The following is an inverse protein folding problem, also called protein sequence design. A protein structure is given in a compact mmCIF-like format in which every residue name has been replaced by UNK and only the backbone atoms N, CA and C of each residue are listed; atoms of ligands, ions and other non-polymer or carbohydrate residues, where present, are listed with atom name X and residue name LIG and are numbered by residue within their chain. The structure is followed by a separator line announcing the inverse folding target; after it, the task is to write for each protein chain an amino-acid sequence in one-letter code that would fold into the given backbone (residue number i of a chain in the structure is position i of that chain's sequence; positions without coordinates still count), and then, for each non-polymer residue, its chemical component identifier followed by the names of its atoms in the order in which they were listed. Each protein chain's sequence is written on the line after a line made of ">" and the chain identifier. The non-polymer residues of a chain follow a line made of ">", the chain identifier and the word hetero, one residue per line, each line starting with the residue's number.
data_IF_405692195488
#
_entry.id   IF_405692195488
#
_cell.length_a   1.000
_cell.length_b   1.000
_cell.length_c   1.000
_cell.angle_alpha   90.00
_cell.angle_beta   90.00
_cell.angle_gamma   90.00
#
_symmetry.space_group_name_H-M   'P 1'
#
loop_
_entity.id
_entity.type
_entity.pdbx_description
1 polymer ?
#
# COMPACT_ATOMS: atom_id res chain seq x y z
N UNK A 1 -13.68 24.45 20.95
CA UNK A 1 -12.73 24.16 19.63
C UNK A 1 -11.36 23.73 20.22
N UNK A 2 -10.90 22.29 20.46
CA UNK A 2 -9.90 22.44 20.61
C UNK A 2 -9.02 21.54 19.96
N UNK A 3 -8.57 21.97 18.92
CA UNK A 3 -7.33 21.78 17.65
C UNK A 3 -6.03 22.50 18.29
N UNK A 4 -5.66 21.99 19.10
CA UNK A 4 -4.37 22.29 19.76
C UNK A 4 -4.04 20.98 20.76
N UNK A 5 -3.13 19.92 20.17
CA UNK A 5 -2.58 18.97 20.64
C UNK A 5 -2.25 17.47 20.12
N UNK A 6 -1.81 17.73 19.03
CA UNK A 6 -0.62 16.79 18.43
C UNK A 6 0.74 17.31 18.06
N UNK A 7 1.56 17.81 18.94
CA UNK A 7 2.97 17.64 19.14
C UNK A 7 3.37 18.12 20.07
N UNK A 8 3.23 17.04 20.97
CA UNK A 8 3.71 17.33 22.70
C UNK A 8 5.15 17.78 22.96
N UNK A 9 5.49 18.90 23.41
CA UNK A 9 7.04 19.09 23.78
C UNK A 9 8.17 17.92 23.53
N UNK A 10 7.30 16.68 23.63
CA UNK A 10 8.33 15.30 24.31
C UNK A 10 8.59 14.37 22.80
N UNK A 11 7.37 14.96 21.59
CA UNK A 11 8.34 14.48 20.01
C UNK A 11 9.09 15.25 19.53
N UNK A 12 9.84 14.30 19.73
CA UNK A 12 10.69 15.50 18.27
C UNK A 12 10.96 14.72 17.35
N UNK A 13 11.13 15.50 15.91
CA UNK A 13 10.93 15.24 14.67
C UNK A 13 12.27 14.24 14.22
N UNK A 14 11.35 12.99 13.81
CA UNK A 14 12.33 12.23 13.06
C UNK A 14 13.84 13.06 12.48
N UNK A 15 14.74 11.93 12.58
CA UNK A 15 16.12 12.18 12.01
C UNK A 15 16.32 11.94 10.71
N UNK A 16 15.53 10.99 10.26
CA UNK A 16 15.02 10.85 8.64
C UNK A 16 13.31 10.35 7.96
N UNK A 17 12.99 11.10 7.56
CA UNK A 17 11.93 11.18 6.83
C UNK A 17 12.09 10.20 5.20
N UNK A 18 11.59 9.42 5.30
CA UNK A 18 10.90 8.79 4.41
C UNK A 18 10.00 8.95 3.46
N UNK A 19 10.24 9.27 1.93
CA UNK A 19 9.34 9.57 1.32
C UNK A 19 8.61 8.04 0.48
N UNK A 20 7.15 8.00 0.77
CA UNK A 20 6.68 7.23 -0.10
C UNK A 20 5.80 8.32 -1.59
N UNK A 21 6.19 8.01 -2.88
CA UNK A 21 5.56 8.43 -4.07
C UNK A 21 4.75 7.78 -4.16
N UNK A 22 3.23 7.83 -4.89
CA UNK A 22 2.03 7.09 -5.11
C UNK A 22 1.49 7.98 -6.63
N UNK A 23 2.26 8.47 -7.23
CA UNK A 23 1.90 8.76 -8.44
C UNK A 23 1.42 7.93 -9.18
N UNK A 24 2.09 6.91 -9.61
CA UNK A 24 1.63 5.79 -10.42
C UNK A 24 0.65 4.62 -9.93
N UNK A 25 0.19 5.17 -8.92
CA UNK A 25 -1.14 3.95 -8.33
C UNK A 25 -1.96 5.05 -7.92
N UNK A 26 -2.35 5.93 -7.18
CA UNK A 26 -3.00 6.90 -6.33
C UNK A 26 -3.11 8.04 -7.43
N UNK A 27 -2.33 8.44 -7.87
CA UNK A 27 -2.43 9.63 -9.17
C UNK A 27 -2.78 9.04 -10.58
N UNK A 28 -3.13 8.04 -10.88
CA UNK A 28 -3.45 7.36 -11.78
C UNK A 28 -5.02 7.34 -11.87
N UNK A 29 -5.21 6.82 -10.54
CA UNK A 29 -6.98 6.98 -10.36
C UNK A 29 -7.74 8.38 -10.89
N UNK A 30 -6.57 9.49 -10.94
CA UNK A 30 -7.36 10.73 -11.33
C UNK A 30 -7.95 10.58 -12.94
N UNK A 31 -9.58 11.08 -12.87
CA UNK A 31 -9.84 10.67 -13.84
C UNK A 31 -9.45 11.42 -15.24
N UNK A 32 -9.29 10.36 -16.53
CA UNK A 32 -9.06 10.99 -17.74
C UNK A 32 -7.36 10.30 -17.66
N UNK A 33 -6.69 9.80 -16.27
CA UNK A 33 -5.23 9.31 -16.61
C UNK A 33 -5.35 8.29 -17.15
N UNK A 34 -4.27 7.63 -17.75
CA UNK A 34 -3.92 6.27 -18.17
C UNK A 34 -2.73 6.23 -18.34
N UNK A 35 -2.17 5.73 -18.14
CA UNK A 35 -0.43 5.55 -17.97
C UNK A 35 -0.17 3.94 -18.88
N UNK A 36 0.35 3.77 -20.02
CA UNK A 36 0.82 2.73 -20.72
C UNK A 36 2.16 2.00 -19.25
N UNK A 37 2.51 0.73 -19.98
CA UNK A 37 3.79 0.65 -19.13
C UNK A 37 5.07 1.60 -19.36
N UNK A 38 4.70 1.43 -20.77
CA UNK A 38 6.42 2.45 -20.74
C UNK A 38 6.36 3.65 -20.25
N UNK A 39 5.14 4.68 -19.80
CA UNK A 39 4.97 5.83 -19.38
C UNK A 39 5.41 5.33 -17.92
N UNK A 40 4.50 4.74 -17.44
CA UNK A 40 4.90 3.99 -15.94
C UNK A 40 6.12 3.89 -15.50
N UNK A 41 7.03 3.06 -16.64
CA UNK A 41 8.13 3.18 -16.50
C UNK A 41 9.20 3.90 -16.43
N UNK A 42 8.94 5.64 -17.74
CA UNK A 42 9.35 6.52 -17.49
C UNK A 42 9.57 7.26 -16.58
N UNK A 43 8.46 7.33 -15.63
CA UNK A 43 8.15 8.26 -14.76
C UNK A 43 8.51 7.38 -13.30
N UNK A 44 8.35 6.25 -12.96
CA UNK A 44 9.61 4.91 -12.16
C UNK A 44 11.08 6.14 -11.84
N UNK A 45 11.70 5.55 -13.33
CA UNK A 45 13.35 6.24 -13.32
C UNK A 45 13.26 7.47 -13.24
N UNK A 46 12.44 8.45 -13.38
CA UNK A 46 12.44 9.55 -12.88
C UNK A 46 12.03 10.15 -11.29
N UNK A 47 11.37 9.29 -10.70
CA UNK A 47 11.09 9.53 -9.36
C UNK A 47 12.07 8.50 -8.19
N UNK A 48 12.46 7.67 -8.64
CA UNK A 48 14.16 7.44 -8.65
C UNK A 48 15.10 7.93 -8.78
N UNK A 49 15.46 8.63 -9.78
CA UNK A 49 16.18 10.14 -9.91
C UNK A 49 16.14 11.11 -8.72
N UNK A 50 14.86 11.59 -8.38
CA UNK A 50 14.23 12.55 -7.26
C UNK A 50 14.66 12.25 -6.26
N UNK A 51 14.77 10.50 -5.41
CA UNK A 51 15.57 10.39 -4.82
C UNK A 51 14.08 9.98 -3.59
N UNK A 52 13.08 9.37 -3.50
CA UNK A 52 11.97 8.75 -3.14
C UNK A 52 12.32 7.38 -2.45
N UNK A 53 12.38 7.12 -1.50
CA UNK A 53 12.48 6.02 -0.70
C UNK A 53 11.51 4.64 -1.37
N UNK A 54 10.54 5.00 -1.32
CA UNK A 54 9.21 4.06 -1.96
C UNK A 54 8.66 4.63 -3.31
N UNK A 55 8.79 3.61 -3.86
CA UNK A 55 7.40 4.20 -5.31
C UNK A 55 6.11 2.83 -5.51
N UNK A 56 4.74 3.29 -4.75
CA UNK A 56 3.76 2.63 -5.22
C UNK A 56 3.15 2.59 -6.33
N UNK A 57 3.88 1.56 -7.22
CA UNK A 57 3.94 1.29 -9.22
C UNK A 57 2.65 1.17 -9.73
N UNK A 58 1.87 0.83 -9.00
CA UNK A 58 0.34 0.41 -9.72
C UNK A 58 -0.30 -0.66 -8.61
N UNK A 59 -1.30 -1.63 -9.33
CA UNK A 59 -2.02 -2.75 -9.03
C UNK A 59 -1.81 -4.04 -9.64
N UNK A 60 -0.84 -5.15 -9.61
CA UNK A 60 -0.36 -5.78 -10.41
C UNK A 60 -2.12 -6.88 -10.45
N UNK A 61 -2.74 -6.66 -9.69
CA UNK A 61 -3.84 -7.82 -9.44
C UNK A 61 -4.83 -6.96 -10.34
N UNK A 62 -5.20 -5.77 -10.18
CA UNK A 62 -6.13 -5.37 -11.31
C UNK A 62 -6.08 -5.46 -12.85
N UNK A 63 -4.62 -5.43 -13.65
CA UNK A 63 -5.05 -6.03 -15.13
C UNK A 63 -3.91 -7.06 -15.81
N UNK A 64 -3.18 -6.92 -16.97
CA UNK A 64 -2.44 -7.52 -17.24
C UNK A 64 -1.70 -6.86 -17.76
N UNK A 65 -1.98 -5.60 -18.09
CA UNK A 65 -1.29 -4.23 -18.27
C UNK A 65 -0.41 -3.89 -17.01
N UNK A 66 -1.22 -3.85 -15.72
CA UNK A 66 -0.79 -3.15 -14.34
C UNK A 66 0.29 -4.59 -14.56
N UNK A 67 0.59 -5.87 -14.25
CA UNK A 67 1.22 -6.66 -13.95
C UNK A 67 2.10 -6.26 -14.95
N UNK A 68 2.56 -6.49 -16.55
CA UNK A 68 3.22 -5.96 -16.88
C UNK A 68 3.80 -4.69 -17.15
N UNK A 69 3.36 -3.88 -16.24
CA UNK A 69 3.91 -2.47 -15.44
C UNK A 69 4.75 -2.53 -14.31
N UNK A 70 4.18 -3.39 -13.38
CA UNK A 70 5.39 -3.25 -12.26
C UNK A 70 6.19 -4.55 -12.34
N UNK A 71 5.97 -5.40 -13.40
CA UNK A 71 7.09 -6.21 -13.55
C UNK A 71 8.47 -5.40 -14.21
N UNK A 72 8.02 -4.77 -15.11
CA UNK A 72 8.96 -4.24 -16.20
C UNK A 72 9.91 -3.26 -15.18
N UNK A 73 9.58 -2.19 -14.55
CA UNK A 73 9.78 -1.40 -13.55
C UNK A 73 10.77 -2.18 -12.70
N UNK A 74 10.09 -3.35 -11.98
CA UNK A 74 10.89 -4.22 -10.71
C UNK A 74 12.05 -4.18 -11.15
N UNK A 75 12.32 -4.94 -12.82
CA UNK A 75 13.57 -5.30 -13.44
C UNK A 75 14.87 -4.16 -13.86
N UNK A 76 14.29 -3.22 -13.12
CA UNK A 76 14.98 -1.59 -14.11
C UNK A 76 16.15 -1.87 -13.31
N UNK A 77 16.35 -2.60 -11.43
CA UNK A 77 17.44 -2.17 -10.06
C UNK A 77 17.52 -1.25 -9.75
N UNK A 78 16.14 -0.10 -9.29
CA UNK A 78 16.24 0.99 -8.94
C UNK A 78 16.77 1.46 -7.48
N UNK A 79 17.15 1.99 -6.88
CA UNK A 79 17.52 2.84 -5.44
C UNK A 79 16.29 2.48 -4.74
N UNK A 80 14.95 3.45 -5.17
CA UNK A 80 13.72 3.03 -4.84
C UNK A 80 13.28 1.60 -4.41
N UNK A 81 12.97 1.28 -3.29
CA UNK A 81 11.80 -0.02 -3.21
C UNK A 81 10.79 0.26 -4.06
N UNK A 82 9.90 -0.85 -4.86
CA UNK A 82 9.17 -1.11 -5.91
C UNK A 82 8.23 -1.65 -4.89
N UNK A 83 7.01 -0.69 -4.71
CA UNK A 83 5.83 -1.64 -3.98
C UNK A 83 4.11 -1.62 -5.18
N UNK A 84 3.68 -2.68 -4.65
CA UNK A 84 2.58 -2.91 -5.48
C UNK A 84 1.43 -3.02 -4.21
N UNK A 85 0.07 -2.02 -5.06
CA UNK A 85 -1.14 -2.39 -4.31
C UNK A 85 -1.59 -3.63 -3.92
N UNK A 86 -2.00 -3.93 -3.03
CA UNK A 86 -2.52 -5.43 -2.61
C UNK A 86 -4.11 -5.02 -1.76
N UNK A 87 -5.16 -5.60 -2.18
CA UNK A 87 -6.15 -5.97 -1.03
C UNK A 87 -6.16 -7.27 -0.42
N UNK A 88 -5.98 -7.14 0.45
CA UNK A 88 -6.03 -8.52 2.02
C UNK A 88 -6.48 -10.03 1.27
N UNK A 89 -6.08 -10.31 0.17
CA UNK A 89 -5.99 -11.12 -0.74
C UNK A 89 -4.81 -11.80 -1.24
N UNK A 90 -4.36 -13.37 -1.00
CA UNK A 90 -3.33 -14.47 -1.07
C UNK A 90 -3.27 -14.00 -3.12
N UNK A 91 -4.23 -14.73 -3.74
CA UNK A 91 -3.97 -14.13 -5.35
C UNK A 91 -3.46 -12.44 -5.73
N UNK A 92 -4.16 -11.25 -5.12
CA UNK A 92 -3.13 -10.14 -5.41
C UNK A 92 -1.58 -10.27 -4.79
N UNK A 93 -1.21 -11.27 -3.62
CA UNK A 93 -0.21 -10.71 -2.90
C UNK A 93 0.62 -11.56 -3.95
N UNK A 94 -0.12 -12.90 -4.18
CA UNK A 94 1.00 -13.74 -5.35
C UNK A 94 1.06 -12.62 -6.79
N UNK A 95 0.27 -12.10 -7.12
CA UNK A 95 0.26 -11.02 -8.44
C UNK A 95 1.31 -10.29 -8.30
N UNK A 96 1.03 -9.86 -7.24
CA UNK A 96 2.81 -8.76 -6.45
C UNK A 96 4.03 -9.66 -6.43
N UNK A 97 4.15 -10.63 -5.91
CA UNK A 97 5.43 -11.18 -5.90
C UNK A 97 5.87 -11.79 -7.01
N UNK A 98 5.23 -12.22 -7.93
CA UNK A 98 5.33 -13.12 -9.17
C UNK A 98 5.43 -11.96 -10.71
N UNK A 99 5.24 -10.43 -9.91
CA UNK A 99 5.59 -9.21 -10.97
C UNK A 99 7.18 -9.06 -10.40
N UNK A 100 7.24 -9.24 -9.17
CA UNK A 100 8.89 -9.19 -8.50
C UNK A 100 9.35 -7.74 -8.15
N UNK A 101 8.05 -7.45 -7.31
CA UNK A 101 7.86 -5.67 -6.51
C UNK A 101 9.19 -6.43 -5.31
N UNK A 102 9.44 -5.66 -4.78
CA UNK A 102 9.68 -5.88 -3.27
C UNK A 102 9.00 -5.67 -1.63
N UNK A 103 7.87 -5.21 -2.24
CA UNK A 103 6.59 -5.22 -1.08
C UNK A 103 5.48 -4.79 -1.55
N UNK A 104 4.64 -4.73 -0.60
CA UNK A 104 2.99 -4.45 -1.15
C UNK A 104 2.25 -3.68 0.00
N UNK A 105 1.80 -2.63 -0.57
CA UNK A 105 0.84 -1.60 0.43
C UNK A 105 -0.94 -2.44 0.80
N UNK A 106 -0.12 -3.39 1.46
CA UNK A 106 -1.30 -4.24 1.85
C UNK A 106 -2.07 -3.65 2.74
N UNK A 107 -3.94 -3.51 1.97
CA UNK A 107 -4.99 -3.02 2.62
C UNK A 107 -5.87 -3.60 2.78
N UNK A 108 -6.68 -3.13 3.95
CA UNK A 108 -8.06 -3.72 4.60
C UNK A 108 -9.02 -2.67 4.90
N UNK A 109 -10.41 -2.32 4.66
CA UNK A 109 -11.05 -1.28 5.40
C UNK A 109 -11.41 -1.52 6.83
N UNK A 110 -11.57 -0.34 7.26
CA UNK A 110 -11.70 -0.95 9.41
C UNK A 110 -12.41 -0.10 9.42
N UNK A 111 -13.44 0.86 8.91
CA UNK A 111 -14.50 1.75 9.42
C UNK A 111 -15.88 0.87 9.58
N UNK A 112 -16.96 0.70 9.88
CA UNK A 112 -18.50 0.18 10.46
C UNK A 112 -18.95 0.22 9.00
N UNK A 113 -18.90 1.33 8.36
CA UNK A 113 -19.51 1.58 6.90
C UNK A 113 -19.06 0.52 5.85
N UNK A 114 -17.92 0.94 6.31
CA UNK A 114 -16.98 -0.27 4.71
C UNK A 114 -17.13 -1.71 5.17
N UNK A 115 -17.10 -2.10 6.68
CA UNK A 115 -17.54 -3.79 7.12
C UNK A 115 -18.73 -3.91 6.88
N UNK A 116 -19.61 -3.05 6.89
CA UNK A 116 -21.28 -3.60 6.34
C UNK A 116 -21.39 -3.49 5.13
N UNK A 117 -21.23 -1.99 4.69
CA UNK A 117 -21.61 -2.13 3.48
C UNK A 117 -21.24 -2.51 2.03
N UNK A 118 -19.64 -2.07 2.26
CA UNK A 118 -18.59 -2.65 1.30
C UNK A 118 -18.04 -4.17 1.36
N UNK A 119 -17.20 -4.49 2.49
CA UNK A 119 -16.86 -5.83 2.53
C UNK A 119 -17.72 -7.15 3.19
N UNK A 120 -18.55 -6.64 3.95
CA UNK A 120 -19.81 -7.24 4.15
C UNK A 120 -19.35 -8.65 5.12
N UNK A 121 -18.29 -7.94 5.97
CA UNK A 121 -17.24 -8.98 6.86
C UNK A 121 -17.81 -8.30 8.38
N UNK A 122 -17.30 -9.12 9.58
CA UNK A 122 -17.28 -8.23 10.98
C UNK A 122 -15.74 -8.25 11.02
N UNK A 123 -15.75 -7.60 12.23
CA UNK A 123 -14.68 -7.45 12.43
C UNK A 123 -13.48 -8.26 12.92
N UNK A 124 -13.85 -9.36 13.31
CA UNK A 124 -13.14 -11.06 13.81
C UNK A 124 -12.54 -11.70 12.78
N UNK A 125 -13.08 -11.43 11.16
CA UNK A 125 -12.70 -11.79 10.09
C UNK A 125 -12.06 -10.70 9.48
N UNK A 126 -11.88 -9.62 9.59
CA UNK A 126 -10.78 -8.27 9.46
C UNK A 126 -9.57 -8.82 10.65
N UNK A 127 -9.20 -9.18 11.79
CA UNK A 127 -8.50 -9.51 12.32
C UNK A 127 -7.72 -10.71 12.07
N UNK A 128 -8.60 -11.77 11.55
CA UNK A 128 -7.46 -12.90 11.23
C UNK A 128 -7.27 -12.78 9.80
N UNK A 129 -7.99 -12.02 9.03
CA UNK A 129 -7.65 -11.69 7.56
C UNK A 129 -6.26 -10.96 7.41
N UNK A 130 -6.35 -9.82 8.36
CA UNK A 130 -5.38 -8.93 8.07
C UNK A 130 -3.68 -10.19 8.76
N UNK A 131 -3.75 -10.57 9.91
CA UNK A 131 -2.70 -11.49 10.08
C UNK A 131 -2.42 -12.68 9.10
N UNK A 132 -3.09 -13.25 8.45
CA UNK A 132 -3.22 -14.43 7.66
C UNK A 132 -1.92 -13.75 6.39
N UNK A 133 -2.72 -12.33 5.98
CA UNK A 133 -2.36 -12.00 4.55
C UNK A 133 -0.76 -11.29 4.76
N UNK A 134 -0.69 -10.67 6.20
CA UNK A 134 0.81 -9.96 6.31
C UNK A 134 1.89 -11.30 6.79
N UNK A 135 1.59 -12.14 7.20
CA UNK A 135 2.02 -13.43 7.46
C UNK A 135 2.85 -14.12 5.87
N UNK A 136 0.97 -14.21 5.38
CA UNK A 136 1.61 -14.44 3.63
C UNK A 136 2.49 -14.21 2.63
N UNK A 137 2.67 -12.50 2.94
CA UNK A 137 2.96 -11.92 2.09
C UNK A 137 4.61 -11.39 2.36
N UNK A 138 4.79 -11.94 3.60
CA UNK A 138 6.29 -12.07 4.15
C UNK A 138 6.76 -13.50 3.68
N UNK A 139 6.11 -14.61 4.10
CA UNK A 139 6.45 -15.77 3.51
C UNK A 139 6.43 -15.83 1.57
N UNK A 140 5.86 -15.28 1.12
CA UNK A 140 6.14 -14.77 -0.28
C UNK A 140 7.45 -14.08 -0.47
N UNK A 141 8.16 -13.34 0.62
CA UNK A 141 9.55 -12.52 0.50
C UNK A 141 9.19 -11.27 0.10
N UNK A 142 8.00 -10.95 0.68
CA UNK A 142 7.76 -9.22 0.50
C UNK A 142 8.25 -8.53 1.66
N UNK A 143 8.24 -7.29 1.39
CA UNK A 143 7.92 -6.43 2.81
C UNK A 143 6.49 -6.12 2.73
N UNK A 144 5.72 -5.45 3.30
CA UNK A 144 4.27 -5.58 3.77
C UNK A 144 4.26 -3.41 4.62
N UNK A 145 3.91 -2.91 3.99
CA UNK A 145 3.56 -1.65 4.29
C UNK A 145 1.88 -2.10 4.23
N UNK A 146 1.20 -1.91 5.81
CA UNK A 146 -0.34 -2.17 6.25
C UNK A 146 -0.91 -0.79 6.53
N UNK A 147 -2.00 -1.21 5.44
CA UNK A 147 -3.09 0.12 5.60
C UNK A 147 -4.11 0.09 5.57
N UNK A 148 -4.74 0.27 6.75
CA UNK A 148 -6.48 0.95 7.72
C UNK A 148 -6.97 1.58 6.61
N UNK A 149 -7.60 0.95 5.67
CA UNK A 149 -8.52 1.69 4.24
C UNK A 149 -9.49 2.56 5.58
N UNK A 150 -10.14 4.19 5.14
CA UNK A 150 -10.33 4.33 6.02
C UNK A 150 -10.71 4.87 7.60
N UNK A 151 -9.31 4.37 7.80
CA UNK A 151 -8.82 4.85 9.01
C UNK A 151 -9.12 6.01 9.87
N UNK A 152 -9.48 6.64 9.19
CA UNK A 152 -9.62 8.41 10.26
C UNK A 152 -11.36 7.96 10.90
N UNK A 153 -12.09 7.21 10.00
CA UNK A 153 -13.25 7.35 10.27
C UNK A 153 -13.48 5.67 10.93
N UNK A 154 -12.36 5.11 11.40
CA UNK A 154 -12.64 3.88 12.49
C UNK A 154 -12.59 4.63 13.55
N UNK A 155 -13.41 3.28 14.47
CA UNK A 155 -12.98 2.74 16.06
C UNK A 155 -11.58 2.92 15.93
N UNK A 156 -11.30 3.24 17.47
CA UNK A 156 -10.02 4.03 17.30
C UNK A 156 -9.25 2.67 18.01
N UNK A 157 -9.88 1.96 18.92
CA UNK A 157 -10.00 0.33 19.89
C UNK A 157 -9.86 -0.73 19.31
N UNK A 158 -10.56 -0.47 17.49
CA UNK A 158 -10.61 -1.40 16.74
C UNK A 158 -9.44 -1.35 16.12
N UNK A 159 -9.33 -0.11 15.41
CA UNK A 159 -7.94 0.27 14.99
C UNK A 159 -6.68 -0.54 15.48
N UNK A 160 -6.27 -0.17 16.75
CA UNK A 160 -5.44 -0.48 17.40
C UNK A 160 -5.04 -2.25 17.69
N UNK A 161 -6.29 -2.62 17.31
CA UNK A 161 -6.07 -3.96 17.43
C UNK A 161 -6.05 -4.69 16.39
N UNK A 162 -6.04 -3.79 15.27
CA UNK A 162 -5.65 -4.55 13.60
C UNK A 162 -4.52 -3.82 13.48
N UNK A 163 -3.96 -3.14 13.68
CA UNK A 163 -2.59 -2.87 13.67
C UNK A 163 -1.64 -3.69 14.72
N UNK A 164 -1.92 -4.35 15.47
CA UNK A 164 -1.16 -5.22 16.64
C UNK A 164 -1.35 -6.70 15.78
N UNK A 165 -2.06 -7.08 14.80
CA UNK A 165 -2.10 -8.22 14.19
C UNK A 165 -1.36 -7.74 13.16
N UNK A 166 -1.40 -6.91 12.35
CA UNK A 166 -0.67 -6.91 11.31
C UNK A 166 0.62 -6.38 11.40
#
# INVERSE_FOLDING_TARGET
>A
MKWGGILSSDCEFPSRILLLDTTLRDGEQTPGVSLTPEKKLRIALKLDELGVDFIEAGFAAASKGEFEALKLISEQGLRADVYSFSRCVESDIDSAADAGVDGVALTIPTSDLHLKYKLKKDRGFVLERTEGCVEYAKARGLTVEFLAEDGSRSDIDFLEKVFKKA
#
